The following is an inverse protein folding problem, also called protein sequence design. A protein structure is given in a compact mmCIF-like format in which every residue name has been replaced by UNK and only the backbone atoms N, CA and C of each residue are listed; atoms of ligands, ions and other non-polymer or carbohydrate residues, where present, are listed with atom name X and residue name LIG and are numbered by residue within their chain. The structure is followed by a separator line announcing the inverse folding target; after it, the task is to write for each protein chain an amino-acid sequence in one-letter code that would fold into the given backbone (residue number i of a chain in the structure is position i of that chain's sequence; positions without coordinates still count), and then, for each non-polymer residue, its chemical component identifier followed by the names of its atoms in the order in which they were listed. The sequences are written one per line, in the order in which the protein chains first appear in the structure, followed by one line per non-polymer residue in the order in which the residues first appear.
data_IF_917272168478
#
_entry.id   IF_917272168478
#
_cell.length_a   1.000
_cell.length_b   1.000
_cell.length_c   1.000
_cell.angle_alpha   90.00
_cell.angle_beta   90.00
_cell.angle_gamma   90.00
#
_symmetry.space_group_name_H-M   'P 1'
#
loop_
_entity.id
_entity.type
_entity.pdbx_description
1 polymer ?
#
# COMPACT_ATOMS: atom_id res chain seq x y z
N UNK A 1 23.08 61.73 35.79
CA UNK A 1 21.87 62.23 36.12
C UNK A 1 20.82 62.10 35.72
N UNK A 2 20.50 60.92 36.31
CA UNK A 2 19.19 59.86 35.60
C UNK A 2 18.05 60.85 36.33
N UNK A 3 17.31 61.33 35.50
CA UNK A 3 15.52 61.73 35.59
C UNK A 3 14.73 60.65 35.66
N UNK A 4 14.40 59.90 36.93
CA UNK A 4 13.43 59.41 37.54
C UNK A 4 11.87 60.03 36.52
N UNK A 5 11.00 59.14 36.25
CA UNK A 5 10.04 59.75 35.59
C UNK A 5 8.76 59.43 36.79
N UNK A 6 7.98 60.42 36.94
CA UNK A 6 6.54 60.98 37.37
C UNK A 6 5.92 60.03 38.07
N UNK A 7 5.94 59.37 39.51
CA UNK A 7 4.78 58.65 39.66
C UNK A 7 3.53 59.08 39.95
N UNK A 8 2.74 59.01 39.30
CA UNK A 8 0.92 58.81 39.27
C UNK A 8 -0.02 58.16 38.19
N UNK A 9 -0.13 57.00 38.01
CA UNK A 9 -0.45 56.47 37.20
C UNK A 9 -2.17 55.78 37.76
N UNK A 10 -3.14 57.13 38.19
CA UNK A 10 -4.51 56.75 38.47
C UNK A 10 -4.82 55.52 36.53
N UNK A 11 -4.42 54.57 36.95
CA UNK A 11 -4.76 53.79 35.77
C UNK A 11 -6.84 53.64 35.06
N UNK A 12 -6.33 53.69 34.41
CA UNK A 12 -7.61 54.44 33.36
C UNK A 12 -8.06 53.07 32.86
N UNK A 13 -9.12 52.40 33.42
CA UNK A 13 -10.16 51.34 32.97
C UNK A 13 -10.80 51.87 32.09
N UNK A 14 -10.19 51.49 30.51
CA UNK A 14 -11.24 51.42 29.58
C UNK A 14 -11.88 50.35 29.72
N UNK A 15 -13.45 50.38 30.18
CA UNK A 15 -14.55 49.18 30.19
C UNK A 15 -13.84 47.97 28.85
N UNK A 16 -14.32 47.01 29.38
CA UNK A 16 -14.63 45.60 28.02
C UNK A 16 -15.49 46.36 27.00
N UNK A 17 -15.03 46.34 25.99
CA UNK A 17 -15.56 46.42 24.64
C UNK A 17 -17.21 46.11 25.20
N UNK A 18 -17.49 44.41 25.17
CA UNK A 18 -17.79 43.70 25.57
C UNK A 18 -18.70 44.00 26.52
N UNK A 19 -18.84 44.91 27.79
CA UNK A 19 -19.88 45.43 28.33
C UNK A 19 -20.34 46.55 27.80
N UNK A 20 -19.61 47.31 27.03
CA UNK A 20 -20.24 48.57 26.40
C UNK A 20 -21.07 47.41 25.00
N UNK A 21 -20.91 46.82 24.07
CA UNK A 21 -22.03 46.18 23.60
C UNK A 21 -23.02 45.46 24.56
N UNK A 22 -22.77 44.84 25.20
CA UNK A 22 -23.67 44.37 26.20
C UNK A 22 -25.02 45.42 26.40
N UNK A 23 -24.73 46.59 27.08
CA UNK A 23 -25.58 47.55 27.67
C UNK A 23 -25.81 48.02 26.34
N UNK A 24 -25.78 47.87 24.90
CA UNK A 24 -26.15 48.64 23.70
C UNK A 24 -27.41 47.75 23.29
N UNK A 25 -26.93 46.52 23.56
CA UNK A 25 -27.86 45.55 23.15
C UNK A 25 -29.40 45.69 23.92
N UNK A 26 -28.48 45.18 25.65
CA UNK A 26 -29.79 45.56 26.35
C UNK A 26 -30.88 46.97 26.91
N UNK A 27 -30.05 47.62 25.71
CA UNK A 27 -30.53 49.52 26.17
C UNK A 27 -31.67 49.50 24.66
N UNK A 28 -31.78 48.42 23.43
CA UNK A 28 -32.71 48.11 22.80
C UNK A 28 -32.74 49.32 22.23
N UNK A 29 -31.50 49.96 21.64
CA UNK A 29 -31.65 51.26 20.86
C UNK A 29 -31.03 50.27 19.51
N UNK A 30 -31.97 50.11 18.50
CA UNK A 30 -31.87 49.95 17.15
C UNK A 30 -32.13 51.37 16.61
N UNK A 31 -30.92 52.12 16.57
CA UNK A 31 -30.75 53.71 15.30
C UNK A 31 -30.88 52.47 14.00
N UNK A 32 -31.78 52.19 13.38
CA UNK A 32 -31.91 51.80 12.34
C UNK A 32 -30.76 52.51 11.29
N UNK A 33 -30.43 51.94 10.92
CA UNK A 33 -29.28 52.25 9.62
C UNK A 33 -29.55 51.00 8.82
N UNK A 34 -30.56 50.61 7.94
CA UNK A 34 -30.42 49.57 7.13
C UNK A 34 -29.03 49.87 5.68
N UNK A 35 -27.71 49.91 6.07
CA UNK A 35 -27.10 49.30 5.32
C UNK A 35 -26.89 47.56 5.49
N UNK A 36 -27.68 47.18 4.65
CA UNK A 36 -27.72 46.18 3.73
C UNK A 36 -26.33 45.92 3.41
N UNK A 37 -24.85 45.72 3.87
CA UNK A 37 -23.66 45.13 3.54
C UNK A 37 -23.88 43.98 2.83
N UNK A 38 -23.48 44.31 1.60
CA UNK A 38 -23.76 42.94 0.30
C UNK A 38 -22.34 42.55 1.41
N UNK A 39 -22.45 40.99 1.33
CA UNK A 39 -21.49 40.38 2.09
C UNK A 39 -20.58 39.63 0.22
N UNK A 40 -19.03 39.03 0.37
CA UNK A 40 -18.58 39.58 -1.02
C UNK A 40 -19.00 38.48 -2.07
N UNK A 41 -19.61 37.40 -1.30
CA UNK A 41 -20.61 36.26 -2.54
C UNK A 41 -21.85 37.08 -2.60
N UNK A 42 -22.69 38.42 -2.12
CA UNK A 42 -23.61 38.41 -2.85
C UNK A 42 -23.72 39.70 -3.51
N UNK A 43 -22.15 39.81 -4.01
CA UNK A 43 -22.13 40.65 -4.85
C UNK A 43 -22.50 40.07 -6.72
N UNK A 44 -23.11 40.83 -7.70
CA UNK A 44 -23.57 40.10 -8.91
C UNK A 44 -22.35 40.24 -9.75
N UNK A 45 -21.50 39.15 -10.08
CA UNK A 45 -20.13 39.28 -11.28
C UNK A 45 -20.94 39.97 -12.61
N UNK A 46 -20.24 41.18 -12.84
CA UNK A 46 -20.93 41.30 -14.00
C UNK A 46 -19.79 41.17 -14.86
N UNK A 47 -20.13 39.82 -15.55
CA UNK A 47 -19.15 39.23 -16.61
C UNK A 47 -19.34 40.29 -17.82
N UNK A 48 -19.92 41.45 -18.18
CA UNK A 48 -19.80 42.10 -19.43
C UNK A 48 -18.98 43.39 -19.27
N UNK A 49 -17.99 43.54 -17.99
CA UNK A 49 -17.01 44.48 -17.78
C UNK A 49 -16.02 43.61 -18.94
N UNK A 50 -15.77 44.90 -20.10
CA UNK A 50 -14.53 44.41 -20.87
C UNK A 50 -13.56 44.57 -20.25
N UNK A 51 -12.58 43.66 -19.73
CA UNK A 51 -11.29 43.89 -19.26
C UNK A 51 -10.62 43.95 -20.50
N UNK A 52 -9.20 44.72 -20.44
CA UNK A 52 -7.86 44.54 -21.17
C UNK A 52 -7.39 43.11 -21.67
N UNK A 53 -6.77 43.08 -22.75
CA UNK A 53 -6.19 41.64 -23.42
C UNK A 53 -4.81 41.60 -22.06
N UNK A 54 -4.35 42.05 -21.41
CA UNK A 54 -3.38 42.34 -20.38
C UNK A 54 -4.09 41.66 -19.30
N UNK A 55 -5.23 41.79 -18.69
CA UNK A 55 -5.86 41.71 -17.29
C UNK A 55 -6.77 39.90 -18.27
N UNK A 56 -6.86 40.03 -19.17
CA UNK A 56 -8.09 38.88 -19.08
C UNK A 56 -6.50 37.54 -19.07
N UNK A 57 -5.34 37.38 -19.57
CA UNK A 57 -4.29 36.84 -19.72
C UNK A 57 -4.19 36.84 -17.95
N UNK A 58 -3.73 37.60 -17.53
CA UNK A 58 -3.57 37.58 -16.09
C UNK A 58 -4.58 36.61 -14.86
N UNK A 59 -6.17 37.11 -15.21
CA UNK A 59 -7.06 36.41 -15.04
C UNK A 59 -6.94 34.46 -14.79
N UNK A 60 -6.85 34.61 -16.40
CA UNK A 60 -6.36 32.92 -16.90
C UNK A 60 -5.32 32.71 -16.13
N UNK A 61 -4.19 32.98 -15.85
CA UNK A 61 -3.21 32.56 -14.97
C UNK A 61 -3.27 32.41 -13.66
N UNK A 62 -4.40 33.23 -13.15
CA UNK A 62 -4.47 33.37 -11.67
C UNK A 62 -5.38 32.07 -11.53
N UNK A 63 -6.12 31.73 -12.62
CA UNK A 63 -7.45 30.86 -12.82
C UNK A 63 -6.80 29.18 -12.47
N UNK A 64 -6.00 29.11 -13.09
CA UNK A 64 -4.99 28.04 -13.76
C UNK A 64 -3.83 27.74 -12.23
N UNK A 65 -3.81 28.68 -11.51
CA UNK A 65 -2.84 28.60 -10.46
C UNK A 65 -4.17 28.07 -9.41
N UNK A 66 -5.21 28.81 -9.16
CA UNK A 66 -6.25 28.32 -8.39
C UNK A 66 -6.44 26.55 -8.50
N UNK A 67 -6.40 25.79 -9.76
CA UNK A 67 -6.95 25.02 -9.64
C UNK A 67 -6.12 23.99 -10.08
N UNK A 68 -4.61 24.29 -10.17
CA UNK A 68 -3.15 23.39 -9.25
C UNK A 68 -3.64 23.28 -7.92
N UNK A 69 -4.17 24.57 -6.81
CA UNK A 69 -4.32 24.13 -5.79
C UNK A 69 -5.20 23.91 -5.30
N UNK A 70 -6.73 23.46 -5.95
CA UNK A 70 -7.69 22.66 -5.93
C UNK A 70 -7.06 21.03 -6.00
N UNK A 71 -6.50 20.32 -7.34
CA UNK A 71 -6.05 19.04 -7.37
C UNK A 71 -5.11 18.94 -6.65
N UNK A 72 -4.36 19.74 -6.19
CA UNK A 72 -2.73 19.19 -5.39
C UNK A 72 -3.96 18.81 -3.85
N UNK A 73 -4.95 19.83 -3.47
CA UNK A 73 -5.87 19.95 -2.25
C UNK A 73 -6.82 18.31 -1.93
N UNK A 74 -7.39 18.61 -3.40
CA UNK A 74 -8.09 16.92 -3.67
C UNK A 74 -7.22 15.67 -4.03
N UNK A 75 -6.16 15.64 -4.11
CA UNK A 75 -4.78 14.84 -3.84
C UNK A 75 -4.69 14.39 -2.97
N UNK A 76 -4.34 15.53 -1.89
CA UNK A 76 -4.04 15.11 -0.31
C UNK A 76 -5.49 14.18 0.15
N UNK A 77 -6.53 14.79 0.04
CA UNK A 77 -7.53 13.98 0.58
C UNK A 77 -7.49 12.64 0.22
N UNK A 78 -7.29 11.76 -0.96
CA UNK A 78 -7.48 10.78 -0.99
C UNK A 78 -6.91 9.64 0.04
N UNK A 79 -7.50 8.91 0.17
CA UNK A 79 -7.17 7.73 1.15
C UNK A 79 -6.56 6.34 0.07
N UNK A 80 -5.59 6.53 0.51
CA UNK A 80 -4.33 5.53 -0.32
C UNK A 80 -3.88 4.27 1.26
N UNK A 81 -3.71 3.17 0.35
CA UNK A 81 -3.20 2.43 1.46
C UNK A 81 -2.12 3.18 2.18
N UNK A 82 -1.99 2.51 3.68
CA UNK A 82 -0.91 2.62 4.54
C UNK A 82 0.51 1.97 4.36
N UNK A 83 0.07 0.74 4.03
CA UNK A 83 0.52 -0.52 3.62
C UNK A 83 1.90 -0.65 2.07
N UNK A 84 2.53 -0.39 2.51
CA UNK A 84 3.76 -0.55 0.90
C UNK A 84 3.73 -1.43 0.00
N UNK A 85 2.98 -2.92 0.46
CA UNK A 85 2.82 -4.19 -0.41
C UNK A 85 1.12 -3.73 -0.91
N UNK A 86 0.14 -3.04 -0.46
CA UNK A 86 -1.02 -2.70 -1.15
C UNK A 86 -0.36 -1.61 -2.21
N UNK A 87 0.39 -0.65 -2.02
CA UNK A 87 0.46 0.68 -2.74
C UNK A 87 1.21 -0.55 -3.81
N UNK A 88 2.00 -0.81 -3.85
CA UNK A 88 2.71 -1.57 -5.32
C UNK A 88 1.83 -2.70 -5.81
N UNK A 89 1.24 -3.09 -5.49
CA UNK A 89 0.05 -4.00 -5.68
C UNK A 89 -0.83 -2.46 -6.85
N UNK A 90 -1.45 -1.65 -6.26
CA UNK A 90 -2.03 -0.58 -6.48
C UNK A 90 -1.49 -0.10 -7.76
N UNK A 91 -0.05 0.21 -7.92
CA UNK A 91 0.81 0.93 -8.96
C UNK A 91 0.79 0.07 -9.76
N UNK A 92 1.10 -1.37 -9.93
CA UNK A 92 0.94 -2.33 -10.89
C UNK A 92 -0.47 -2.24 -11.95
N UNK A 93 -1.86 -2.29 -11.22
CA UNK A 93 -2.80 -2.27 -11.60
C UNK A 93 -2.99 -1.17 -12.07
N UNK A 94 -2.78 -0.04 -11.74
CA UNK A 94 -2.79 1.04 -12.87
C UNK A 94 -1.38 1.02 -13.73
N UNK A 95 -1.37 0.24 -14.06
CA UNK A 95 0.12 -0.12 -14.90
C UNK A 95 1.82 0.80 -15.17
N UNK A 96 1.79 1.29 -13.86
CA UNK A 96 2.57 2.09 -13.17
C UNK A 96 3.59 1.89 -12.63
N UNK A 97 4.76 1.95 -13.00
CA UNK A 97 6.28 1.56 -12.37
C UNK A 97 5.97 1.62 -10.57
N UNK A 98 6.30 0.19 -10.05
CA UNK A 98 5.90 -0.10 -9.10
C UNK A 98 7.21 0.43 -7.94
N UNK A 99 8.31 1.27 -8.32
CA UNK A 99 9.40 1.68 -7.39
C UNK A 99 9.95 1.86 -8.55
N UNK A 100 10.15 3.06 -8.31
CA UNK A 100 10.96 4.26 -8.91
C UNK A 100 12.65 4.08 -8.05
N UNK A 101 14.09 4.33 -8.81
CA UNK A 101 15.05 4.56 -8.28
C UNK A 101 15.18 5.61 -7.06
N UNK A 102 16.08 5.67 -6.08
CA UNK A 102 15.99 5.93 -4.26
C UNK A 102 14.50 6.36 -3.91
N UNK A 103 13.51 5.83 -4.43
CA UNK A 103 12.20 6.07 -3.73
C UNK A 103 11.91 5.77 -2.54
N UNK A 104 11.76 5.82 -1.94
CA UNK A 104 11.23 5.36 -0.23
C UNK A 104 9.55 4.82 -0.17
N UNK A 105 8.92 4.51 0.58
CA UNK A 105 7.39 3.64 0.95
C UNK A 105 6.70 4.80 0.84
N UNK A 106 7.69 6.31 1.53
CA UNK A 106 6.03 7.55 1.60
C UNK A 106 6.36 8.09 0.48
N UNK A 107 7.25 8.23 -0.56
CA UNK A 107 7.29 8.77 -1.90
C UNK A 107 6.06 7.84 -2.77
N UNK A 108 6.61 6.54 -2.73
CA UNK A 108 5.53 5.98 -3.54
C UNK A 108 4.70 5.82 -3.43
N UNK A 109 3.97 6.57 -1.75
CA UNK A 109 2.34 6.19 -1.32
C UNK A 109 1.59 7.90 -2.11
N UNK A 110 2.78 8.98 -2.17
CA UNK A 110 2.79 10.07 -2.80
C UNK A 110 2.49 9.96 -4.30
N UNK A 111 3.36 9.12 -4.81
CA UNK A 111 3.11 9.18 -6.31
C UNK A 111 1.95 8.47 -6.21
N UNK A 112 0.93 7.07 -5.82
CA UNK A 112 0.13 6.86 -5.80
C UNK A 112 -0.96 7.32 -5.51
N UNK A 113 -0.93 8.41 -4.97
CA UNK A 113 -1.85 9.50 -4.74
C UNK A 113 -2.06 10.40 -5.77
N UNK A 114 -0.99 10.69 -6.62
CA UNK A 114 -0.69 12.05 -7.67
C UNK A 114 -1.97 11.39 -8.90
N UNK A 115 -0.86 9.83 -9.18
CA UNK A 115 -2.32 9.00 -10.02
C UNK A 115 -3.20 9.09 -9.75
N UNK A 116 -4.02 8.77 -8.80
CA UNK A 116 -5.06 8.38 -8.45
C UNK A 116 -6.16 10.02 -8.66
N UNK A 117 -5.37 11.33 -8.01
CA UNK A 117 -6.06 12.10 -8.20
C UNK A 117 -6.40 12.56 -9.87
N UNK A 118 -5.83 11.85 -10.81
CA UNK A 118 -5.44 12.46 -12.11
C UNK A 118 -6.61 11.14 -12.50
N UNK A 119 -7.19 10.81 -12.19
CA UNK A 119 -8.21 9.19 -12.54
C UNK A 119 -8.99 8.99 -11.74
N UNK A 120 -9.40 10.39 -10.81
CA UNK A 120 -10.44 10.17 -9.65
C UNK A 120 -11.73 10.83 -10.57
N UNK A 121 -11.37 11.66 -12.14
CA UNK A 121 -12.22 12.23 -12.76
C UNK A 121 -12.88 11.22 -13.80
N UNK A 122 -12.17 9.83 -13.54
CA UNK A 122 -12.82 8.74 -14.46
C UNK A 122 -13.32 7.68 -13.48
N UNK A 123 -14.30 7.34 -13.50
CA UNK A 123 -14.83 5.98 -12.37
C UNK A 123 -13.95 4.85 -12.38
N UNK A 124 -13.51 4.78 -11.07
CA UNK A 124 -12.09 3.49 -11.86
C UNK A 124 -12.91 2.55 -10.61
N UNK A 125 -13.90 1.35 -11.37
CA UNK A 125 -14.61 0.16 -10.74
C UNK A 125 -13.31 -0.80 -10.27
N UNK A 126 -13.02 -0.08 -9.66
CA UNK A 126 -11.21 -1.40 -9.01
C UNK A 126 -12.07 -2.42 -8.26
N UNK A 127 -12.79 -2.66 -7.50
CA UNK A 127 -13.52 -3.18 -6.72
C UNK A 127 -13.92 -5.18 -7.47
N UNK A 128 -13.73 -5.19 -8.55
CA UNK A 128 -13.90 -6.30 -9.52
C UNK A 128 -13.27 -7.52 -9.58
N UNK A 129 -11.35 -6.58 -9.70
CA UNK A 129 -10.81 -7.89 -10.14
C UNK A 129 -10.21 -8.59 -8.45
N UNK A 130 -10.47 -8.19 -7.48
CA UNK A 130 -9.63 -8.95 -6.54
C UNK A 130 -10.71 -10.26 -6.47
N UNK A 131 -12.04 -9.99 -6.34
CA UNK A 131 -12.53 -11.12 -6.65
C UNK A 131 -12.34 -12.04 -8.12
N UNK A 132 -12.40 -11.75 -9.20
CA UNK A 132 -11.81 -12.44 -10.01
C UNK A 132 -10.47 -13.04 -9.85
N UNK A 133 -9.69 -11.88 -9.38
CA UNK A 133 -8.17 -13.21 -9.10
C UNK A 133 -7.85 -14.25 -8.04
N UNK A 134 -9.09 -14.13 -7.06
CA UNK A 134 -9.25 -14.93 -6.03
C UNK A 134 -9.98 -16.31 -6.46
N UNK A 135 -10.98 -16.53 -7.56
CA UNK A 135 -11.31 -16.77 -8.43
C UNK A 135 -10.70 -18.14 -9.43
N UNK A 136 -9.61 -17.25 -10.18
CA UNK A 136 -8.34 -17.55 -10.64
C UNK A 136 -7.54 -18.44 -9.27
N UNK A 137 -7.38 -17.65 -9.02
CA UNK A 137 -6.55 -18.74 -7.64
C UNK A 137 -7.44 -19.63 -7.16
N UNK A 138 -8.36 -20.07 -7.45
CA UNK A 138 -9.28 -21.15 -7.09
C UNK A 138 -9.69 -22.34 -7.79
N UNK A 139 -9.58 -21.87 -9.38
CA UNK A 139 -9.73 -22.51 -10.44
C UNK A 139 -8.36 -23.10 -10.61
N UNK A 140 -6.78 -21.81 -10.47
CA UNK A 140 -6.03 -23.07 -10.22
C UNK A 140 -5.08 -24.27 -9.82
N UNK A 141 -5.96 -24.31 -8.47
CA UNK A 141 -6.15 -25.48 -7.83
C UNK A 141 -6.44 -26.67 -7.81
N UNK A 142 -8.37 -26.25 -8.60
CA UNK A 142 -8.60 -27.37 -9.14
C UNK A 142 -8.00 -28.14 -10.28
N UNK A 143 -7.37 -27.25 -10.83
CA UNK A 143 -6.43 -27.54 -12.24
C UNK A 143 -4.94 -28.48 -11.83
N UNK A 144 -4.53 -28.11 -10.46
CA UNK A 144 -3.47 -29.00 -10.15
C UNK A 144 -4.21 -30.41 -9.59
N UNK A 145 -5.24 -31.24 -10.02
CA UNK A 145 -5.00 -32.50 -9.63
C UNK A 145 -4.29 -33.30 -10.84
N UNK A 146 -3.46 -34.09 -9.82
CA UNK A 146 -2.97 -35.03 -10.25
C UNK A 146 -3.67 -35.83 -11.58
N UNK A 147 -3.41 -35.66 -12.68
CA UNK A 147 -3.50 -36.53 -13.99
C UNK A 147 -3.09 -37.57 -14.17
N UNK A 148 -3.53 -39.22 -14.32
CA UNK A 148 -3.14 -40.03 -14.52
C UNK A 148 -3.47 -40.25 -15.87
N UNK A 149 -2.49 -40.15 -16.46
CA UNK A 149 -2.72 -40.96 -18.24
C UNK A 149 -2.49 -42.46 -18.20
N UNK A 150 -3.18 -43.43 -19.15
CA UNK A 150 -2.93 -44.44 -19.43
C UNK A 150 -1.51 -44.78 -19.89
N UNK A 151 -1.22 -45.57 -19.81
CA UNK A 151 0.29 -45.96 -19.93
C UNK A 151 0.03 -47.29 -21.21
N UNK A 152 1.28 -47.37 -22.15
CA UNK A 152 1.01 -48.29 -23.55
C UNK A 152 1.74 -50.09 -22.16
N UNK A 153 1.06 -50.83 -22.92
CA UNK A 153 1.35 -52.36 -22.41
C UNK A 153 2.77 -52.94 -22.49
N UNK A 154 3.44 -52.06 -23.08
CA UNK A 154 5.19 -52.09 -23.01
C UNK A 154 5.85 -52.33 -21.59
N UNK A 155 4.77 -50.74 -21.23
CA UNK A 155 5.26 -49.49 -20.12
C UNK A 155 4.66 -50.47 -19.04
N UNK A 156 3.54 -51.14 -19.29
CA UNK A 156 3.11 -51.82 -18.02
C UNK A 156 3.75 -52.97 -17.23
N UNK A 157 4.34 -54.15 -18.51
CA UNK A 157 5.64 -54.80 -17.96
C UNK A 157 6.49 -54.92 -17.60
N UNK A 158 7.17 -53.09 -18.71
CA UNK A 158 8.29 -53.66 -18.23
C UNK A 158 7.90 -53.16 -16.32
N UNK A 159 7.13 -52.13 -16.09
CA UNK A 159 6.68 -51.54 -14.38
C UNK A 159 6.74 -52.97 -13.93
N UNK A 160 6.05 -54.27 -14.16
CA UNK A 160 5.39 -55.43 -13.61
C UNK A 160 7.18 -56.32 -13.12
N UNK A 161 8.12 -55.92 -14.28
CA UNK A 161 9.48 -56.29 -14.04
C UNK A 161 10.03 -56.33 -12.83
N UNK A 162 10.15 -55.04 -12.96
CA UNK A 162 10.77 -53.87 -12.06
C UNK A 162 10.28 -54.08 -10.77
N UNK A 163 9.15 -54.34 -10.73
CA UNK A 163 8.38 -54.36 -9.16
C UNK A 163 9.01 -55.61 -8.63
N UNK A 164 8.64 -56.55 -9.41
CA UNK A 164 9.19 -58.47 -9.31
C UNK A 164 10.60 -57.89 -8.71
N UNK A 165 11.39 -57.41 -10.13
CA UNK A 165 12.86 -57.68 -9.28
C UNK A 165 13.15 -56.96 -8.11
N UNK A 166 12.82 -55.63 -7.69
CA UNK A 166 13.07 -54.46 -6.73
C UNK A 166 12.38 -55.45 -5.26
N UNK A 167 11.27 -56.06 -5.35
CA UNK A 167 10.59 -56.15 -4.24
C UNK A 167 11.00 -57.61 -3.73
N UNK A 168 11.82 -59.08 -4.76
CA UNK A 168 12.35 -59.60 -3.54
C UNK A 168 14.01 -58.97 -3.49
N UNK A 169 14.92 -58.44 -3.95
CA UNK A 169 16.15 -57.62 -3.47
C UNK A 169 15.87 -56.72 -2.03
N UNK A 170 15.05 -56.10 -2.09
CA UNK A 170 14.25 -55.16 -0.96
C UNK A 170 13.47 -55.84 0.61
N UNK A 171 13.18 -57.21 -0.06
CA UNK A 171 13.18 -57.68 1.19
C UNK A 171 14.30 -58.53 1.93
N UNK A 172 14.84 -58.86 1.07
CA UNK A 172 16.40 -59.45 1.53
C UNK A 172 17.23 -58.38 1.84
N UNK A 173 17.52 -57.59 1.91
CA UNK A 173 18.13 -56.07 2.24
C UNK A 173 17.49 -55.90 3.50
N UNK A 174 15.96 -56.22 3.62
CA UNK A 174 15.47 -55.71 4.76
C UNK A 174 15.84 -56.87 5.84
N UNK A 175 15.82 -58.13 5.67
CA UNK A 175 16.23 -59.26 6.34
C UNK A 175 17.51 -59.25 7.01
N UNK A 176 18.54 -58.92 5.62
CA UNK A 176 19.53 -58.30 6.42
C UNK A 176 20.12 -57.27 7.39
N UNK A 177 19.41 -56.28 7.08
CA UNK A 177 19.12 -54.70 7.73
C UNK A 177 18.43 -55.70 9.44
N UNK A 178 17.81 -56.25 9.61
CA UNK A 178 16.96 -56.40 10.88
C UNK A 178 18.21 -57.82 11.86
N UNK A 179 18.66 -58.54 10.51
CA UNK A 179 19.63 -59.04 11.46
C UNK A 179 21.22 -58.58 12.12
N UNK A 180 21.00 -57.57 11.55
CA UNK A 180 22.41 -56.59 11.59
C UNK A 180 21.70 -55.50 12.87
N UNK A 181 20.50 -55.11 13.02
CA UNK A 181 20.34 -54.94 14.33
C UNK A 181 20.16 -55.79 14.90
N UNK A 182 20.07 -56.90 15.28
CA UNK A 182 20.34 -57.88 16.56
C UNK A 182 21.62 -57.82 17.01
N UNK A 183 22.65 -57.30 16.17
CA UNK A 183 23.97 -57.30 16.50
C UNK A 183 24.03 -56.07 17.33
N UNK A 184 24.63 -56.04 18.65
CA UNK A 184 25.09 -54.78 19.28
C UNK A 184 25.51 -53.56 18.84
N UNK A 185 25.74 -52.62 19.27
CA UNK A 185 26.17 -51.58 18.36
C UNK A 185 27.59 -51.42 18.15
N UNK A 186 28.22 -51.68 19.43
CA UNK A 186 30.06 -51.56 19.33
C UNK A 186 30.62 -52.67 18.38
N UNK A 187 30.01 -54.06 17.79
CA UNK A 187 30.46 -54.93 17.17
C UNK A 187 29.93 -54.31 15.72
N UNK A 188 29.30 -53.98 15.69
CA UNK A 188 28.50 -53.14 14.31
C UNK A 188 29.66 -52.34 13.75
N UNK A 189 29.96 -51.03 14.72
CA UNK A 189 31.09 -50.21 14.47
C UNK A 189 32.58 -50.61 14.03
N UNK A 190 32.57 -52.31 14.81
CA UNK A 190 34.07 -52.30 14.37
C UNK A 190 33.95 -53.17 13.19
N UNK A 191 32.99 -53.76 12.57
CA UNK A 191 32.82 -54.13 11.67
C UNK A 191 32.84 -53.53 10.52
N UNK A 192 32.07 -52.64 10.60
CA UNK A 192 32.17 -51.34 9.68
C UNK A 192 33.51 -50.97 9.41
N UNK A 193 34.00 -50.39 10.59
CA UNK A 193 35.76 -49.49 10.44
C UNK A 193 36.81 -50.70 9.43
N UNK A 194 36.61 -52.19 10.00
CA UNK A 194 37.15 -53.55 9.28
C UNK A 194 36.76 -52.92 7.95
N UNK A 195 35.83 -53.02 7.70
CA UNK A 195 35.69 -53.08 6.12
C UNK A 195 35.77 -51.89 5.30
N UNK A 196 35.84 -50.44 6.10
CA UNK A 196 36.76 -49.55 5.54
C UNK A 196 37.82 -49.04 5.58
N UNK A 197 38.81 -49.75 6.55
CA UNK A 197 39.79 -49.77 6.31
C UNK A 197 40.49 -51.04 5.59
N UNK A 198 39.84 -51.96 5.00
CA UNK A 198 40.35 -52.84 3.11
C UNK A 198 39.97 -51.96 1.96
N UNK A 199 39.16 -51.70 2.27
CA UNK A 199 38.39 -51.04 1.36
C UNK A 199 39.55 -49.53 0.79
N UNK A 200 40.18 -49.08 1.87
CA UNK A 200 40.89 -48.16 1.32
C UNK A 200 42.10 -48.23 1.18
N UNK A 201 42.55 -50.16 1.13
CA UNK A 201 43.76 -50.56 0.71
C UNK A 201 44.18 -50.72 -1.25
N UNK A 202 42.36 -51.09 -1.46
CA UNK A 202 42.40 -51.16 -2.69
C UNK A 202 42.27 -49.90 -2.91
N UNK A 203 43.99 -49.26 -3.38
CA UNK A 203 43.92 -47.94 -4.82
C UNK A 203 44.28 -48.55 -5.77
N UNK A 204 42.98 -48.36 -7.57
CA UNK A 204 43.49 -48.58 -8.57
C UNK A 204 44.96 -47.71 -9.11
#
# INVERSE_FOLDING_TARGET
MDIDPPKNTKRIYYGSLEDVERARIEAGINVGVEEKGKTLDELEEDDNYEYDESAKIAKAEQQAILDEFERKKKARNIAVPTDDKKVRLRLRELGEPITLFGEGPAERRDRLREHLSKLAGEEIEMEKEEEEEKEKEKEEKEQEEEFCTIGSKSLLDARRYMALYSLRRAQDRLAEQRSQLSIPIPQRKKLRHDLYSDLKVIQF
#
